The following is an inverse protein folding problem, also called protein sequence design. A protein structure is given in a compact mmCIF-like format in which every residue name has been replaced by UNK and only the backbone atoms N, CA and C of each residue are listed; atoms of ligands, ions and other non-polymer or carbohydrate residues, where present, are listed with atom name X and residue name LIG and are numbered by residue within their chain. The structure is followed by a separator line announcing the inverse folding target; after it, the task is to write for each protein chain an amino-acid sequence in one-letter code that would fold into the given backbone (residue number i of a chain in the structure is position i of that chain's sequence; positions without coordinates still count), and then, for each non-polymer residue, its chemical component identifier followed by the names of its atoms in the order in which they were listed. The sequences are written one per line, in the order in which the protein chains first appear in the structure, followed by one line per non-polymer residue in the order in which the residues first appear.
data_IF_963118675157
#
_entry.id   IF_963118675157
#
_cell.length_a   1.000
_cell.length_b   1.000
_cell.length_c   1.000
_cell.angle_alpha   90.00
_cell.angle_beta   90.00
_cell.angle_gamma   90.00
#
_symmetry.space_group_name_H-M   'P 1'
#
loop_
_entity.id
_entity.type
_entity.pdbx_description
1 polymer ?
#
# COMPACT_ATOMS: atom_id res chain seq x y z
N UNK A 1 66.84 50.11 22.94
CA UNK A 1 67.40 49.50 21.90
C UNK A 1 66.46 48.72 21.27
N UNK A 2 66.07 48.96 19.69
CA UNK A 2 65.49 48.57 18.41
C UNK A 2 65.14 46.70 19.09
N UNK A 3 63.41 46.72 18.62
CA UNK A 3 62.61 45.38 18.48
C UNK A 3 63.73 44.90 16.97
N UNK A 4 63.35 43.44 16.47
CA UNK A 4 63.66 43.17 15.43
C UNK A 4 63.61 41.64 15.49
N UNK A 5 61.81 41.59 14.77
CA UNK A 5 60.80 40.58 15.16
C UNK A 5 60.96 39.95 13.80
N UNK A 6 61.85 38.63 13.52
CA UNK A 6 61.93 37.67 12.72
C UNK A 6 60.78 36.91 12.37
N UNK A 7 60.62 37.11 11.14
CA UNK A 7 59.31 36.46 10.34
C UNK A 7 60.02 35.15 9.64
N UNK A 8 58.61 34.07 10.47
CA UNK A 8 59.16 32.42 10.01
C UNK A 8 58.26 32.45 8.46
N UNK A 9 59.11 31.58 8.03
CA UNK A 9 58.07 31.52 6.63
C UNK A 9 56.88 30.26 6.04
N UNK A 10 55.98 31.07 5.32
CA UNK A 10 55.04 29.70 5.75
C UNK A 10 55.25 27.93 4.87
N UNK A 11 54.69 27.25 4.71
CA UNK A 11 54.95 25.91 4.16
C UNK A 11 54.09 26.15 2.92
N UNK A 12 54.67 25.21 1.82
CA UNK A 12 54.02 25.40 0.56
C UNK A 12 52.61 25.00 0.17
N UNK A 13 51.61 25.40 -0.83
CA UNK A 13 50.27 24.99 -0.75
C UNK A 13 50.72 23.65 -1.84
N UNK A 14 49.88 22.74 -1.38
CA UNK A 14 49.75 21.50 -2.38
C UNK A 14 49.25 21.97 -3.82
N UNK A 15 49.55 21.83 -5.15
CA UNK A 15 48.43 22.16 -6.75
C UNK A 15 47.50 21.51 -6.34
N UNK A 16 46.42 22.88 -6.55
CA UNK A 16 44.86 21.84 -6.47
C UNK A 16 44.32 21.56 -7.66
N UNK A 17 44.08 20.17 -6.84
CA UNK A 17 42.88 19.22 -7.43
C UNK A 17 42.01 20.09 -8.73
N UNK A 18 42.00 20.66 -9.93
CA UNK A 18 41.20 20.58 -10.36
C UNK A 18 39.89 20.15 -10.66
N UNK A 19 38.73 20.34 -10.16
CA UNK A 19 37.55 19.85 -9.92
C UNK A 19 37.34 19.56 -11.13
N UNK A 20 37.45 17.83 -11.99
CA UNK A 20 36.52 17.39 -12.74
C UNK A 20 35.27 17.91 -13.02
N UNK A 21 34.48 18.40 -13.79
CA UNK A 21 33.01 18.54 -13.98
C UNK A 21 32.47 17.07 -14.08
N UNK A 22 31.16 17.26 -13.68
CA UNK A 22 30.45 15.79 -13.79
C UNK A 22 30.41 14.86 -15.26
N UNK A 23 30.44 14.42 -15.17
CA UNK A 23 30.85 13.36 -16.22
C UNK A 23 29.54 13.40 -17.63
N UNK A 24 29.83 13.96 -18.37
CA UNK A 24 28.75 13.79 -19.54
C UNK A 24 27.51 13.12 -19.46
N UNK A 25 26.79 13.23 -19.48
CA UNK A 25 25.28 12.47 -19.46
C UNK A 25 24.80 11.28 -20.58
N UNK A 26 24.97 10.54 -20.67
CA UNK A 26 25.09 9.47 -21.24
C UNK A 26 23.78 9.67 -22.53
N UNK A 27 25.15 9.97 -23.57
CA UNK A 27 24.01 9.99 -25.53
C UNK A 27 23.99 8.39 -25.92
N UNK A 28 22.92 8.19 -26.49
CA UNK A 28 22.24 7.14 -26.94
C UNK A 28 22.00 7.18 -28.36
N UNK A 29 22.77 6.46 -29.47
CA UNK A 29 21.77 6.14 -30.58
C UNK A 29 20.35 5.71 -30.64
N UNK A 30 19.77 5.68 -31.66
CA UNK A 30 18.82 4.89 -31.36
C UNK A 30 18.81 3.18 -31.30
N UNK A 31 19.46 2.89 -32.00
CA UNK A 31 19.69 0.92 -31.74
C UNK A 31 20.28 0.79 -30.20
N UNK A 32 21.14 1.68 -29.50
CA UNK A 32 21.61 1.32 -28.32
C UNK A 32 20.59 2.05 -27.09
N UNK A 33 20.07 3.09 -27.31
CA UNK A 33 18.37 3.13 -26.70
C UNK A 33 17.77 2.04 -26.85
N UNK A 34 17.31 1.30 -27.81
CA UNK A 34 16.45 -0.04 -27.97
C UNK A 34 17.23 -0.95 -27.20
N UNK A 35 18.52 -1.20 -27.10
CA UNK A 35 18.73 -1.94 -26.68
C UNK A 35 18.66 -1.74 -24.96
N UNK A 36 19.13 -0.75 -24.72
CA UNK A 36 19.31 -0.63 -22.83
C UNK A 36 18.04 -0.19 -22.15
N UNK A 37 16.83 -0.06 -23.47
CA UNK A 37 15.24 0.11 -22.55
C UNK A 37 14.96 -1.09 -23.04
N UNK A 38 15.44 -2.32 -23.66
CA UNK A 38 14.74 -3.38 -23.36
C UNK A 38 13.57 -3.50 -24.52
N UNK A 39 13.24 -2.76 -25.54
CA UNK A 39 12.62 -2.69 -26.56
C UNK A 39 13.15 -2.70 -28.03
N UNK A 40 12.30 -2.56 -28.90
CA UNK A 40 13.20 -3.04 -30.16
C UNK A 40 13.17 -1.31 -31.27
N UNK A 41 13.83 -0.92 -31.92
CA UNK A 41 14.42 0.38 -32.77
C UNK A 41 12.41 0.75 -33.28
N UNK A 42 11.73 -0.19 -33.71
CA UNK A 42 10.55 -0.01 -34.46
C UNK A 42 9.03 0.55 -33.12
N UNK A 43 9.70 -0.11 -31.87
CA UNK A 43 8.92 0.71 -31.21
C UNK A 43 9.03 2.10 -30.65
N UNK A 44 10.39 1.88 -30.43
CA UNK A 44 10.98 3.46 -30.22
C UNK A 44 10.16 4.49 -31.26
N UNK A 45 10.68 4.23 -32.52
CA UNK A 45 9.60 5.15 -33.82
C UNK A 45 8.26 5.26 -33.65
N UNK A 46 8.18 4.23 -33.34
CA UNK A 46 6.36 3.79 -32.90
C UNK A 46 6.07 4.98 -31.94
N UNK A 47 6.55 5.14 -30.92
CA UNK A 47 6.44 5.80 -29.94
C UNK A 47 6.65 7.49 -29.89
N UNK A 48 8.00 7.74 -31.01
CA UNK A 48 8.00 8.78 -31.26
C UNK A 48 7.16 9.21 -32.21
N UNK A 49 6.65 8.63 -33.46
CA UNK A 49 5.87 9.04 -34.03
C UNK A 49 4.16 9.23 -33.52
N UNK A 50 3.79 8.71 -32.05
CA UNK A 50 2.58 9.03 -31.37
C UNK A 50 3.03 9.99 -30.20
N UNK A 51 4.12 10.99 -30.29
CA UNK A 51 4.82 11.83 -29.65
C UNK A 51 4.90 11.53 -27.85
N UNK A 52 5.15 10.26 -27.50
CA UNK A 52 5.23 9.13 -26.37
C UNK A 52 6.62 10.04 -26.04
N UNK A 53 7.66 9.88 -27.33
CA UNK A 53 8.66 10.06 -27.01
C UNK A 53 9.71 11.32 -27.71
N UNK A 54 10.36 12.09 -26.88
CA UNK A 54 10.59 13.80 -27.84
C UNK A 54 11.73 12.87 -28.96
N UNK A 55 11.59 13.87 -29.65
CA UNK A 55 12.42 14.24 -31.43
C UNK A 55 14.07 14.20 -31.12
N UNK A 56 14.87 13.29 -31.16
CA UNK A 56 16.41 12.99 -30.45
C UNK A 56 17.01 14.21 -31.41
N UNK A 57 18.04 14.72 -30.64
CA UNK A 57 18.85 16.03 -31.34
C UNK A 57 19.33 15.41 -31.88
N UNK A 58 19.63 16.31 -33.34
CA UNK A 58 20.38 16.03 -34.41
C UNK A 58 21.99 16.47 -34.60
N UNK A 59 22.58 15.18 -34.07
CA UNK A 59 24.40 16.02 -34.11
C UNK A 59 24.44 14.57 -36.13
N UNK A 60 24.48 16.04 -36.83
CA UNK A 60 24.70 15.44 -38.13
C UNK A 60 23.60 14.78 -38.93
N UNK A 61 24.27 13.41 -39.38
CA UNK A 61 23.15 12.37 -39.99
C UNK A 61 22.53 11.56 -39.01
N UNK A 62 22.65 11.62 -37.65
CA UNK A 62 22.87 10.69 -36.88
C UNK A 62 21.74 11.67 -35.10
N UNK A 63 20.67 10.73 -34.95
CA UNK A 63 20.36 11.29 -34.23
C UNK A 63 20.31 10.95 -32.73
N UNK A 64 20.58 11.45 -32.03
CA UNK A 64 21.05 11.22 -30.51
C UNK A 64 20.13 11.81 -29.52
N UNK A 65 19.87 10.22 -28.64
CA UNK A 65 18.95 10.61 -27.50
C UNK A 65 19.66 10.71 -26.41
N UNK A 66 18.84 11.09 -25.04
CA UNK A 66 19.29 11.53 -23.62
C UNK A 66 19.11 10.31 -23.07
N UNK A 67 19.58 10.47 -21.85
CA UNK A 67 19.10 9.91 -20.06
C UNK A 67 17.43 10.52 -19.95
N UNK A 68 17.05 11.38 -20.76
CA UNK A 68 15.65 11.45 -20.49
C UNK A 68 14.64 10.57 -21.37
N UNK A 69 15.28 10.20 -22.75
CA UNK A 69 14.29 9.46 -23.63
C UNK A 69 14.83 8.07 -23.12
N UNK A 70 15.34 7.61 -22.34
CA UNK A 70 15.94 5.96 -21.70
C UNK A 70 14.40 5.78 -20.87
N UNK A 71 14.88 6.94 -19.47
CA UNK A 71 13.69 6.90 -18.62
C UNK A 71 12.28 7.03 -19.16
N UNK A 72 12.00 7.42 -20.14
CA UNK A 72 10.66 7.15 -20.69
C UNK A 72 10.37 6.52 -21.63
N UNK A 73 11.42 5.51 -21.65
CA UNK A 73 10.85 4.40 -22.41
C UNK A 73 10.68 3.15 -21.00
N UNK A 74 11.54 3.59 -20.38
CA UNK A 74 11.54 2.36 -19.60
C UNK A 74 9.88 2.55 -18.86
N UNK A 75 9.59 4.02 -18.33
CA UNK A 75 8.24 3.63 -18.09
C UNK A 75 7.20 3.21 -18.73
N UNK A 76 7.54 3.95 -20.61
CA UNK A 76 6.25 3.21 -21.01
C UNK A 76 6.09 1.84 -21.01
N UNK A 77 7.09 1.19 -20.70
CA UNK A 77 7.02 -0.04 -20.84
C UNK A 77 6.67 -1.21 -19.93
N UNK A 78 7.03 -0.34 -18.06
CA UNK A 78 6.57 -0.58 -16.63
C UNK A 78 4.81 -0.58 -17.06
N UNK A 79 4.30 0.59 -17.20
CA UNK A 79 2.78 0.73 -17.39
C UNK A 79 2.17 -0.34 -18.50
N UNK A 80 3.01 -0.68 -19.68
CA UNK A 80 2.06 -1.56 -20.53
C UNK A 80 2.09 -3.11 -20.14
N UNK A 81 3.53 -3.49 -19.03
CA UNK A 81 3.47 -4.60 -18.03
C UNK A 81 2.39 -4.71 -17.16
N UNK A 82 1.40 -3.74 -16.71
CA UNK A 82 0.64 -3.30 -16.03
C UNK A 82 -0.71 -3.82 -16.51
N UNK A 83 -0.79 -3.55 -17.86
CA UNK A 83 -2.23 -3.75 -18.40
C UNK A 83 -2.53 -2.47 -18.79
N UNK A 84 -2.03 -1.21 -19.36
CA UNK A 84 -2.38 0.36 -19.59
C UNK A 84 -2.19 -0.35 -20.58
N UNK A 85 -2.86 0.51 -21.82
CA UNK A 85 -3.11 0.79 -23.04
C UNK A 85 -2.12 2.17 -23.68
N UNK A 86 -1.53 1.56 -25.02
CA UNK A 86 -1.12 3.00 -25.87
C UNK A 86 -1.34 3.91 -25.57
N UNK A 87 -2.96 4.41 -25.51
CA UNK A 87 -3.84 5.33 -25.86
C UNK A 87 -3.78 6.31 -24.41
N UNK A 88 -4.14 5.22 -23.54
CA UNK A 88 -4.32 5.62 -22.24
C UNK A 88 -2.92 6.41 -21.49
N UNK A 89 -1.47 5.79 -22.37
CA UNK A 89 -0.32 6.18 -21.88
C UNK A 89 0.22 7.62 -22.41
N UNK A 90 -0.61 7.66 -23.30
CA UNK A 90 -0.27 8.71 -24.60
C UNK A 90 -0.98 9.73 -23.69
N UNK A 91 -2.21 9.79 -23.56
CA UNK A 91 -2.93 10.93 -22.80
C UNK A 91 -2.19 11.31 -21.18
N UNK A 92 -2.13 10.35 -20.35
CA UNK A 92 -1.25 10.63 -19.07
C UNK A 92 0.28 10.78 -19.43
N UNK A 93 0.88 11.15 -20.97
CA UNK A 93 2.14 11.26 -21.13
C UNK A 93 1.84 12.98 -21.44
N UNK A 94 0.98 13.28 -22.00
CA UNK A 94 0.51 14.10 -22.73
C UNK A 94 0.46 15.49 -21.95
N UNK A 95 -0.31 14.92 -20.85
CA UNK A 95 -0.74 15.31 -19.12
C UNK A 95 1.08 16.12 -18.54
N UNK A 96 1.66 15.88 -18.70
CA UNK A 96 3.33 15.58 -18.36
C UNK A 96 3.70 16.63 -18.86
N UNK A 97 3.56 16.66 -20.08
CA UNK A 97 4.53 17.89 -20.86
C UNK A 97 3.95 19.27 -21.08
N UNK A 98 2.77 19.30 -20.29
CA UNK A 98 1.99 20.97 -20.44
C UNK A 98 2.40 21.61 -18.62
N UNK A 99 3.29 21.23 -18.03
CA UNK A 99 4.24 21.42 -16.88
C UNK A 99 3.58 20.65 -15.48
N UNK A 100 3.35 19.20 -15.76
CA UNK A 100 2.94 18.53 -14.72
C UNK A 100 4.10 17.08 -14.11
N UNK A 101 3.99 17.37 -12.88
CA UNK A 101 5.23 16.40 -12.64
C UNK A 101 4.89 14.81 -12.73
N UNK A 102 5.02 13.86 -13.75
CA UNK A 102 5.09 12.64 -13.69
C UNK A 102 5.23 11.48 -12.43
N UNK A 103 5.80 11.75 -11.29
CA UNK A 103 6.33 11.83 -10.32
C UNK A 103 4.57 11.74 -9.13
N UNK A 104 4.12 12.61 -9.70
CA UNK A 104 2.62 12.85 -9.21
C UNK A 104 1.38 11.95 -9.41
N UNK A 105 1.39 11.73 -10.91
CA UNK A 105 0.59 11.03 -11.19
C UNK A 105 0.97 9.43 -11.30
N UNK A 106 2.34 9.06 -11.17
CA UNK A 106 2.46 7.22 -10.56
C UNK A 106 2.57 7.69 -9.28
N UNK A 107 2.49 8.93 -8.32
CA UNK A 107 2.35 8.86 -7.12
C UNK A 107 0.65 8.21 -6.90
N UNK A 108 -0.28 8.92 -7.71
CA UNK A 108 -1.26 8.56 -7.19
C UNK A 108 -2.02 7.08 -7.78
N UNK A 109 -1.35 6.56 -8.53
CA UNK A 109 -1.54 5.01 -9.43
C UNK A 109 -1.02 4.30 -7.89
N UNK A 110 0.38 4.52 -7.63
CA UNK A 110 1.07 3.93 -6.48
C UNK A 110 -0.10 4.05 -5.23
N UNK A 111 -0.60 5.53 -5.39
CA UNK A 111 -1.10 5.39 -3.30
C UNK A 111 -2.84 4.85 -3.77
N UNK A 112 -3.56 4.37 -4.99
CA UNK A 112 -4.59 3.46 -5.18
C UNK A 112 -4.29 2.13 -5.10
N UNK A 113 -3.36 1.49 -5.55
CA UNK A 113 -2.84 0.29 -5.61
C UNK A 113 -2.10 -0.71 -4.33
N UNK A 114 -1.65 0.24 -3.66
CA UNK A 114 -0.70 0.09 -2.73
C UNK A 114 -1.61 -0.68 -1.47
N UNK A 115 -1.03 -2.04 -1.04
CA UNK A 115 -2.42 -2.81 -0.39
C UNK A 115 -2.10 -1.73 1.09
N UNK A 116 -3.51 -1.66 1.75
CA UNK A 116 -4.04 -1.07 2.50
C UNK A 116 -2.90 -1.25 4.10
N UNK A 117 -2.88 -2.84 4.20
CA UNK A 117 -2.17 -3.10 5.40
C UNK A 117 -0.30 -3.27 4.94
N UNK A 118 0.61 -3.05 5.94
CA UNK A 118 2.02 -3.11 6.03
C UNK A 118 2.17 -4.93 6.63
N UNK A 119 1.17 -5.82 6.43
CA UNK A 119 1.59 -6.77 6.95
C UNK A 119 2.36 -7.73 5.99
N UNK A 120 3.60 -8.76 6.52
CA UNK A 120 3.78 -9.46 5.59
C UNK A 120 3.27 -11.04 5.59
N UNK A 121 3.02 -11.37 4.53
CA UNK A 121 2.28 -12.60 4.44
C UNK A 121 3.29 -13.30 4.77
N UNK A 122 2.94 -14.35 5.74
CA UNK A 122 3.89 -15.75 6.14
C UNK A 122 2.84 -17.05 5.78
N UNK A 123 3.74 -18.44 5.43
CA UNK A 123 3.61 -19.21 5.17
C UNK A 123 3.65 -20.42 6.18
N UNK A 124 2.45 -21.05 6.66
CA UNK A 124 2.21 -21.92 7.94
C UNK A 124 2.03 -23.67 7.07
N UNK A 125 2.66 -24.60 7.73
CA UNK A 125 2.70 -26.13 7.49
C UNK A 125 1.23 -26.53 8.56
N UNK A 126 0.76 -27.28 7.98
CA UNK A 126 -0.63 -27.61 8.61
C UNK A 126 -0.36 -27.78 10.34
N UNK A 127 1.25 -28.43 10.40
CA UNK A 127 1.67 -28.67 11.83
C UNK A 127 1.63 -27.34 12.41
N UNK A 128 2.07 -26.93 11.98
CA UNK A 128 2.19 -25.24 12.67
C UNK A 128 1.08 -24.62 12.68
N UNK A 129 0.18 -24.87 11.98
CA UNK A 129 -1.40 -24.39 12.21
C UNK A 129 -2.03 -25.33 13.55
N UNK A 130 -1.78 -26.35 13.60
CA UNK A 130 -2.24 -27.69 14.26
C UNK A 130 -1.37 -26.88 16.36
N UNK A 131 0.17 -26.78 15.21
CA UNK A 131 0.38 -26.40 16.89
C UNK A 131 -0.08 -25.28 17.38
N UNK A 132 -0.48 -23.97 16.88
CA UNK A 132 -1.07 -23.01 17.25
C UNK A 132 -2.36 -22.92 17.52
N UNK A 133 -3.30 -23.44 16.87
CA UNK A 133 -5.05 -23.59 17.66
C UNK A 133 -5.07 -25.34 18.34
N UNK A 134 -3.86 -26.05 18.15
CA UNK A 134 -4.35 -27.47 19.38
C UNK A 134 -5.65 -27.89 18.43
N UNK A 135 -6.44 -28.65 19.54
CA UNK A 135 -7.66 -29.73 19.28
C UNK A 135 -8.47 -28.12 18.65
N UNK A 136 -8.70 -26.90 18.60
CA UNK A 136 -9.56 -26.22 17.47
C UNK A 136 -9.56 -26.03 16.29
N UNK A 137 -8.06 -26.45 15.62
CA UNK A 137 -8.25 -26.81 13.69
C UNK A 137 -9.16 -28.08 13.66
N UNK A 138 -10.28 -27.93 13.12
CA UNK A 138 -11.03 -28.94 12.22
C UNK A 138 -10.89 -28.62 10.61
N UNK A 139 -11.15 -29.73 10.35
CA UNK A 139 -11.08 -29.62 9.00
C UNK A 139 -12.19 -28.52 8.22
N UNK A 140 -13.74 -28.17 8.73
CA UNK A 140 -14.75 -27.46 8.68
C UNK A 140 -14.15 -26.04 9.37
N UNK A 141 -13.58 -25.53 10.17
CA UNK A 141 -12.43 -24.49 10.40
C UNK A 141 -12.16 -24.10 9.26
N UNK A 142 -10.80 -25.00 8.94
CA UNK A 142 -9.87 -24.82 8.03
C UNK A 142 -10.21 -24.10 6.61
N UNK A 143 -11.19 -25.42 6.00
CA UNK A 143 -11.82 -25.21 5.20
C UNK A 143 -13.08 -23.90 4.81
N UNK A 144 -13.80 -22.85 6.18
CA UNK A 144 -14.17 -21.41 6.30
C UNK A 144 -13.25 -20.60 5.98
N UNK A 145 -11.70 -20.82 6.79
CA UNK A 145 -10.55 -20.00 6.59
C UNK A 145 -10.37 -19.58 5.72
N UNK A 146 -10.12 -20.74 5.18
CA UNK A 146 -9.76 -20.87 2.70
C UNK A 146 -11.20 -20.13 2.48
N UNK A 147 -12.10 -20.18 2.73
CA UNK A 147 -13.20 -19.39 1.96
C UNK A 147 -13.43 -17.82 1.70
N UNK A 148 -12.20 -17.78 3.23
CA UNK A 148 -12.82 -16.23 3.68
C UNK A 148 -11.62 -15.99 3.14
N UNK A 149 -10.68 -16.67 2.87
CA UNK A 149 -9.37 -15.68 2.30
C UNK A 149 -8.20 -15.25 3.55
N UNK A 150 -8.65 -15.87 4.73
CA UNK A 150 -7.99 -15.82 5.90
C UNK A 150 -6.45 -16.57 5.49
N UNK A 151 -6.98 -17.51 4.81
CA UNK A 151 -5.67 -18.32 4.42
C UNK A 151 -6.05 -18.79 3.21
N UNK A 152 -4.63 -19.32 2.40
CA UNK A 152 -4.21 -19.26 0.83
C UNK A 152 -3.73 -20.85 0.96
N UNK A 153 -4.18 -22.05 0.36
CA UNK A 153 -3.43 -22.57 -0.26
C UNK A 153 -2.44 -22.34 -0.87
N UNK A 154 -0.92 -22.79 -0.31
CA UNK A 154 0.33 -22.97 -1.15
C UNK A 154 0.71 -24.33 -0.78
N UNK A 155 1.45 -24.75 -2.05
CA UNK A 155 2.03 -25.98 -1.89
C UNK A 155 1.05 -27.35 -1.22
N UNK A 156 2.27 -27.77 0.02
CA UNK A 156 1.67 -28.65 1.05
C UNK A 156 1.44 -27.65 2.37
N UNK A 157 1.48 -26.02 2.14
CA UNK A 157 0.94 -25.58 3.26
C UNK A 157 -0.13 -24.48 2.91
N UNK A 158 -0.14 -23.53 3.90
CA UNK A 158 -0.90 -22.43 3.79
C UNK A 158 -0.15 -20.86 3.94
N UNK A 159 -0.46 -19.93 3.49
CA UNK A 159 -0.35 -18.83 3.38
C UNK A 159 -1.22 -17.47 3.77
N UNK A 160 -1.10 -16.91 4.96
CA UNK A 160 -1.64 -16.55 5.96
C UNK A 160 -0.88 -14.65 5.45
N UNK A 161 -2.52 -13.72 4.74
CA UNK A 161 -1.85 -12.36 4.56
C UNK A 161 -1.69 -11.63 6.10
N UNK A 162 -2.53 -11.96 6.97
CA UNK A 162 -2.56 -11.34 8.36
C UNK A 162 -2.30 -12.71 9.45
N UNK A 163 -0.88 -12.39 9.48
CA UNK A 163 -0.16 -13.43 10.58
C UNK A 163 -0.44 -12.97 11.95
N UNK A 164 -1.53 -11.43 11.90
CA UNK A 164 -1.28 -10.89 13.40
C UNK A 164 -3.35 -11.44 13.64
N UNK A 165 -4.42 -11.35 12.56
CA UNK A 165 -5.17 -12.30 12.71
C UNK A 165 -5.35 -13.26 13.17
N UNK A 166 -4.58 -14.27 12.35
CA UNK A 166 -4.02 -15.92 12.64
C UNK A 166 -3.70 -15.82 13.96
N UNK A 167 -2.82 -14.92 14.49
CA UNK A 167 -2.21 -15.35 16.26
C UNK A 167 -3.64 -14.96 17.22
N UNK A 168 -4.44 -13.65 16.54
CA UNK A 168 -5.53 -12.98 17.48
C UNK A 168 -6.35 -14.47 17.38
N UNK A 169 -7.09 -14.98 16.44
CA UNK A 169 -7.99 -16.32 16.24
C UNK A 169 -7.34 -17.23 17.21
N UNK A 170 -5.85 -17.34 17.14
CA UNK A 170 -5.41 -18.72 17.99
C UNK A 170 -5.76 -18.52 19.48
N UNK A 171 -5.22 -17.05 20.41
CA UNK A 171 -5.83 -16.92 21.55
C UNK A 171 -7.38 -16.96 21.95
N UNK A 172 -7.92 -16.22 21.28
CA UNK A 172 -9.80 -17.11 21.26
C UNK A 172 -9.79 -18.03 21.08
N UNK A 173 -9.51 -19.03 20.53
CA UNK A 173 -9.23 -20.60 20.49
C UNK A 173 -8.94 -21.13 21.88
N UNK A 174 -7.56 -20.61 21.77
CA UNK A 174 -7.06 -20.56 23.54
C UNK A 174 -7.84 -20.27 24.97
N UNK A 175 -8.44 -19.33 24.85
CA UNK A 175 -10.09 -18.97 25.84
C UNK A 175 -11.13 -19.79 25.35
N UNK A 176 -11.56 -20.65 24.64
CA UNK A 176 -12.20 -21.82 24.82
C UNK A 176 -13.30 -21.54 23.48
N UNK A 177 -13.42 -20.40 23.21
CA UNK A 177 -14.40 -19.88 21.91
C UNK A 177 -14.03 -21.02 20.79
N UNK A 178 -15.33 -21.57 20.04
CA UNK A 178 -15.11 -22.16 18.77
C UNK A 178 -14.40 -21.83 17.70
N UNK A 179 -13.78 -21.76 16.63
CA UNK A 179 -13.13 -21.20 15.60
C UNK A 179 -14.30 -21.21 14.57
N UNK A 180 -15.17 -21.81 14.79
CA UNK A 180 -16.20 -22.18 13.55
C UNK A 180 -17.35 -21.27 13.88
N UNK A 181 -17.51 -20.29 15.36
CA UNK A 181 -18.04 -19.73 15.51
C UNK A 181 -17.33 -17.91 15.52
N UNK A 182 -16.63 -17.61 15.61
CA UNK A 182 -15.64 -16.76 15.46
C UNK A 182 -15.41 -16.64 13.58
N UNK A 183 -14.90 -17.65 13.07
CA UNK A 183 -14.99 -17.07 11.60
C UNK A 183 -16.74 -17.13 10.89
N UNK A 184 -17.44 -17.52 11.28
CA UNK A 184 -19.04 -17.04 11.35
C UNK A 184 -19.07 -15.57 11.60
N UNK A 185 -18.90 -15.44 12.28
CA UNK A 185 -18.50 -13.77 13.16
C UNK A 185 -18.09 -13.01 12.21
N UNK A 186 -16.72 -13.00 11.40
CA UNK A 186 -16.09 -12.67 10.55
C UNK A 186 -16.99 -12.73 9.33
N UNK A 187 -17.44 -13.60 8.36
CA UNK A 187 -18.34 -14.00 7.72
C UNK A 187 -19.63 -12.85 6.92
N UNK A 188 -20.16 -12.88 8.47
CA UNK A 188 -21.35 -11.85 8.21
C UNK A 188 -21.07 -10.48 8.72
N UNK A 189 -19.82 -9.96 9.49
CA UNK A 189 -19.47 -8.92 9.47
C UNK A 189 -18.71 -8.39 7.94
N UNK A 190 -18.08 -8.86 7.17
CA UNK A 190 -17.90 -8.32 6.03
C UNK A 190 -18.81 -7.74 4.92
N UNK A 191 -20.21 -7.92 4.98
CA UNK A 191 -20.89 -6.89 4.47
C UNK A 191 -21.27 -6.00 4.78
N UNK A 192 -20.85 -5.59 6.51
CA UNK A 192 -21.22 -4.42 6.99
C UNK A 192 -19.55 -3.39 6.75
N UNK A 193 -18.36 -3.72 6.72
CA UNK A 193 -17.03 -3.69 6.78
C UNK A 193 -17.50 -2.85 5.25
N UNK A 194 -17.64 -3.77 3.83
CA UNK A 194 -17.67 -3.02 2.84
C UNK A 194 -18.68 -2.47 2.50
N UNK A 195 -19.89 -2.08 3.23
CA UNK A 195 -20.96 -0.96 3.37
C UNK A 195 -20.22 0.66 3.73
N UNK A 196 -19.36 -0.16 5.23
CA UNK A 196 -19.03 1.35 5.47
C UNK A 196 -17.83 2.01 4.85
N UNK A 197 -16.48 1.24 4.25
CA UNK A 197 -15.74 1.09 3.32
C UNK A 197 -16.47 1.93 1.88
N UNK A 198 -17.50 1.27 1.23
CA UNK A 198 -17.69 2.17 -0.15
C UNK A 198 -18.20 3.34 0.58
N UNK A 199 -18.64 3.75 1.83
CA UNK A 199 -19.10 5.39 2.38
C UNK A 199 -18.41 6.20 2.13
N UNK A 200 -16.93 5.61 2.48
CA UNK A 200 -15.65 6.42 3.00
C UNK A 200 -15.57 6.41 2.00
N UNK A 201 -14.92 5.62 0.80
CA UNK A 201 -14.23 5.67 -0.40
C UNK A 201 -15.31 6.59 -1.03
N UNK A 202 -16.19 6.80 -1.10
CA UNK A 202 -17.46 7.40 -1.96
C UNK A 202 -17.25 9.23 -1.38
N UNK A 203 -17.31 9.38 -0.54
CA UNK A 203 -16.94 10.63 0.39
C UNK A 203 -15.50 11.11 -0.35
N UNK A 204 -14.75 10.46 0.01
CA UNK A 204 -13.61 11.03 -1.21
C UNK A 204 -13.50 11.17 -2.87
N UNK A 205 -14.17 9.97 -3.26
CA UNK A 205 -14.68 10.22 -4.59
C UNK A 205 -15.37 11.38 -5.48
N UNK A 206 -16.69 11.99 -3.70
CA UNK A 206 -17.05 13.05 -4.64
C UNK A 206 -16.44 14.41 -4.07
N UNK A 207 -15.51 14.05 -3.33
CA UNK A 207 -14.26 15.64 -2.87
C UNK A 207 -13.47 15.48 -4.61
N UNK A 208 -13.09 14.61 -5.33
CA UNK A 208 -12.55 14.40 -6.40
C UNK A 208 -13.21 14.56 -7.53
N UNK A 209 -14.85 14.12 -7.86
CA UNK A 209 -15.39 14.56 -8.96
C UNK A 209 -15.83 16.58 -8.61
N UNK A 210 -15.49 17.40 -7.79
CA UNK A 210 -15.46 18.76 -8.11
C UNK A 210 -14.92 19.16 -9.19
N UNK A 211 -13.77 18.21 -9.82
CA UNK A 211 -12.93 18.65 -10.97
C UNK A 211 -13.84 17.78 -12.21
N UNK A 212 -15.01 17.23 -11.71
CA UNK A 212 -15.61 16.74 -12.96
C UNK A 212 -15.55 15.70 -12.97
N UNK A 213 -16.45 14.52 -13.53
CA UNK A 213 -16.65 13.35 -13.78
C UNK A 213 -15.92 12.88 -14.76
N UNK A 214 -14.78 11.78 -14.53
CA UNK A 214 -14.29 10.67 -15.08
C UNK A 214 -13.07 12.20 -15.63
N UNK A 215 -12.68 12.82 -15.68
CA UNK A 215 -11.79 14.23 -15.62
C UNK A 215 -10.66 13.85 -14.76
N UNK A 216 -9.39 13.77 -15.13
CA UNK A 216 -8.14 13.80 -14.60
C UNK A 216 -8.31 15.08 -13.77
N UNK A 217 -7.84 15.25 -12.34
CA UNK A 217 -7.65 16.11 -11.55
C UNK A 217 -6.90 17.40 -11.95
N UNK A 218 -6.88 18.55 -11.75
CA UNK A 218 -5.98 19.25 -12.51
C UNK A 218 -4.60 19.32 -11.92
N UNK A 219 -3.46 18.93 -12.27
CA UNK A 219 -2.27 18.44 -12.10
C UNK A 219 -1.48 19.35 -11.02
N UNK A 220 -1.86 20.35 -10.63
CA UNK A 220 -1.60 20.90 -9.03
C UNK A 220 -1.96 20.60 -8.08
N UNK A 221 -3.29 19.62 -7.92
CA UNK A 221 -4.20 19.14 -7.19
C UNK A 221 -3.52 17.62 -6.88
N UNK A 222 -3.04 17.13 -7.84
CA UNK A 222 -2.83 16.03 -7.78
C UNK A 222 -1.80 15.67 -6.25
N UNK A 223 -0.75 16.27 -6.14
CA UNK A 223 0.27 15.99 -5.17
C UNK A 223 -0.53 16.27 -3.61
N UNK A 224 -1.65 16.89 -3.87
CA UNK A 224 -2.39 17.05 -2.67
C UNK A 224 -3.94 15.82 -2.41
N UNK A 225 -4.42 14.90 -3.55
CA UNK A 225 -4.76 14.11 -3.43
C UNK A 225 -4.43 12.87 -3.21
N UNK A 226 -2.96 12.62 -3.44
CA UNK A 226 -1.89 11.54 -3.14
C UNK A 226 -1.78 11.47 -1.59
N UNK A 227 -1.29 13.14 -1.11
CA UNK A 227 -1.60 13.25 0.65
C UNK A 227 -2.58 12.57 1.01
N UNK A 228 -3.34 12.96 0.58
CA UNK A 228 -5.19 12.72 1.46
C UNK A 228 -5.00 11.35 1.29
N UNK A 229 -5.05 10.26 -0.08
CA UNK A 229 -5.02 8.93 0.30
C UNK A 229 -4.01 8.49 1.18
N UNK A 230 -2.91 8.86 1.34
CA UNK A 230 -2.23 8.28 2.29
C UNK A 230 -2.46 8.78 4.05
N UNK A 231 -3.00 9.93 4.00
CA UNK A 231 -3.11 10.44 5.34
C UNK A 231 -4.74 9.47 6.03
N UNK A 232 -5.59 9.47 4.88
CA UNK A 232 -6.79 8.64 4.98
C UNK A 232 -7.05 7.13 5.91
N UNK A 233 -5.39 6.45 4.86
CA UNK A 233 -5.36 5.11 5.65
C UNK A 233 -5.45 4.41 6.85
N UNK A 234 -4.31 5.65 8.05
CA UNK A 234 -4.25 5.30 9.59
C UNK A 234 -5.57 6.20 9.93
N UNK A 235 -5.98 7.12 9.42
CA UNK A 235 -7.48 7.67 9.72
C UNK A 235 -8.78 7.08 9.96
N UNK A 236 -9.00 6.13 8.90
CA UNK A 236 -10.06 5.36 8.61
C UNK A 236 -9.72 3.82 9.96
N UNK A 237 -8.40 3.45 10.20
CA UNK A 237 -8.10 2.25 11.03
C UNK A 237 -8.36 2.70 12.33
N UNK A 238 -8.06 3.97 12.60
CA UNK A 238 -8.50 4.83 14.12
C UNK A 238 -9.97 4.30 14.42
N UNK A 239 -10.74 4.92 13.28
CA UNK A 239 -12.02 5.52 13.53
C UNK A 239 -12.68 3.81 13.67
N UNK A 240 -13.12 2.57 12.70
CA UNK A 240 -12.87 1.74 12.77
C UNK A 240 -12.60 0.78 13.95
N UNK A 241 -11.59 0.97 14.95
CA UNK A 241 -11.03 0.70 16.14
C UNK A 241 -11.66 1.21 17.07
N UNK A 242 -12.43 2.34 16.95
CA UNK A 242 -12.78 3.13 17.73
C UNK A 242 -14.25 3.06 17.93
N UNK A 243 -14.54 3.02 16.62
CA UNK A 243 -16.55 2.00 16.54
C UNK A 243 -16.91 1.17 17.15
N UNK A 244 -15.78 0.39 16.92
CA UNK A 244 -15.61 -1.27 17.28
C UNK A 244 -15.68 -1.15 19.03
N UNK A 245 -14.80 -0.39 19.39
CA UNK A 245 -14.77 -0.53 20.83
C UNK A 245 -15.73 0.26 21.73
N UNK A 246 -16.62 1.01 21.01
CA UNK A 246 -17.70 1.95 21.23
C UNK A 246 -19.01 0.55 21.18
N UNK A 247 -19.20 -0.24 19.99
CA UNK A 247 -20.21 -1.05 19.98
C UNK A 247 -20.21 -2.37 20.88
N UNK A 248 -19.08 -2.74 21.47
CA UNK A 248 -18.69 -3.75 21.72
C UNK A 248 -19.13 -3.44 23.28
N UNK A 249 -18.45 -2.15 23.76
CA UNK A 249 -19.01 -1.37 25.16
C UNK A 249 -20.51 -1.82 25.61
N UNK A 250 -21.10 -1.15 24.62
CA UNK A 250 -22.74 -1.11 24.59
C UNK A 250 -23.20 -2.47 24.35
N UNK A 251 -22.90 -3.46 23.34
CA UNK A 251 -23.11 -4.52 23.45
C UNK A 251 -22.92 -5.21 25.14
N UNK A 252 -21.61 -5.24 25.19
CA UNK A 252 -21.24 -5.92 26.59
C UNK A 252 -22.00 -5.47 27.60
N UNK A 253 -22.07 -4.12 27.81
CA UNK A 253 -23.53 -3.85 28.86
C UNK A 253 -24.46 -4.49 28.91
N UNK A 254 -25.09 -4.56 27.49
CA UNK A 254 -26.58 -5.29 27.16
C UNK A 254 -26.82 -6.69 27.87
N UNK A 255 -25.84 -7.71 27.07
CA UNK A 255 -25.82 -8.70 27.67
C UNK A 255 -25.30 -9.71 28.95
N UNK A 256 -23.74 -8.30 29.55
CA UNK A 256 -23.48 -8.96 30.65
C UNK A 256 -24.06 -8.25 31.71
N UNK A 257 -25.06 -7.42 31.45
CA UNK A 257 -25.92 -6.25 32.53
C UNK A 257 -27.25 -7.55 32.91
N UNK A 258 -27.85 -7.74 32.04
CA UNK A 258 -28.72 -8.69 32.18
C UNK A 258 -28.23 -9.90 32.63
N UNK A 259 -27.55 -10.75 32.53
CA UNK A 259 -26.64 -11.81 33.11
C UNK A 259 -26.19 -12.02 34.02
N UNK A 260 -25.56 -10.72 34.86
CA UNK A 260 -24.86 -10.81 35.82
C UNK A 260 -26.29 -10.08 36.72
N UNK A 261 -27.31 -9.48 36.68
CA UNK A 261 -28.60 -9.40 37.46
C UNK A 261 -29.41 -10.76 37.73
N UNK A 262 -29.44 -11.75 36.74
CA UNK A 262 -30.11 -12.81 36.55
C UNK A 262 -28.90 -13.30 37.38
N UNK A 263 -28.02 -13.64 37.91
CA UNK A 263 -27.13 -14.40 38.55
C UNK A 263 -27.56 -13.99 40.36
N UNK A 264 -27.32 -12.30 40.36
CA UNK A 264 -27.34 -11.89 41.70
C UNK A 264 -28.93 -12.21 42.17
N UNK A 265 -30.05 -12.28 41.34
CA UNK A 265 -31.42 -12.55 41.92
C UNK A 265 -31.34 -14.10 42.50
N UNK A 266 -30.71 -15.03 41.07
CA UNK A 266 -30.69 -16.31 41.70
C UNK A 266 -30.00 -16.28 43.16
N UNK A 267 -28.99 -15.83 43.20
CA UNK A 267 -28.13 -15.72 44.80
C UNK A 267 -28.94 -15.55 46.13
N UNK A 268 -29.61 -14.45 45.86
CA UNK A 268 -30.65 -14.41 47.11
C UNK A 268 -31.71 -14.93 47.29
N UNK A 269 -32.46 -15.48 45.98
CA UNK A 269 -33.30 -16.23 46.07
C UNK A 269 -33.01 -17.83 46.97
N UNK A 270 -31.91 -18.44 46.72
CA UNK A 270 -31.42 -19.71 47.68
C UNK A 270 -31.02 -19.01 48.93
N UNK A 271 -30.64 -17.53 49.28
CA UNK A 271 -30.49 -17.01 50.52
C UNK A 271 -31.88 -16.90 51.38
N UNK A 272 -32.99 -16.90 51.03
CA UNK A 272 -33.60 -16.47 51.42
C UNK A 272 -34.71 -17.46 51.41
N UNK A 273 -34.29 -18.61 51.04
CA UNK A 273 -35.46 -20.07 50.95
C UNK A 273 -35.25 -20.66 52.69
N UNK A 274 -33.91 -20.80 52.71
CA UNK A 274 -33.56 -21.30 54.35
C UNK A 274 -34.51 -21.28 55.54
N UNK A 275 -34.85 -20.42 55.67
CA UNK A 275 -35.48 -19.87 56.92
C UNK A 275 -37.08 -20.14 57.00
N UNK A 276 -37.16 -21.31 57.35
CA UNK A 276 -38.96 -21.03 57.83
C UNK A 276 -38.50 -23.11 58.90
N UNK A 277 -38.69 -22.45 60.54
CA UNK A 277 -38.89 -23.88 61.12
C UNK A 277 -40.25 -24.68 60.88
#
# INVERSE_FOLDING_TARGET
MTLTRRRQPSPPSRPGSAAAGPPPAPEYTIDELARVAGTTVRNVRSYQDRGLIDPPQRRGRVGIYTQAHLGRLKLIHHLLARGYTLANITELLKAIVEGHDLRSILGLETAISSPWTNETPRHYSYLALARLFGRAISRPALAKAISLGLLEPDGLGYLARSPRALAAGAEIAHAGFALEDVLEIIAQSRGHFQAVSDQIVATVVRELDRFGVGKLPPPQDVPRLVDILWRIRPLALVMAETEMMRALEISANKYLGDRVAAIIEHLHDEEGGGAKP
#
